data_IF_430410520201
#
_entry.id   IF_430410520201
#
_cell.length_a   1.000
_cell.length_b   1.000
_cell.length_c   1.000
_cell.angle_alpha   90.00
_cell.angle_beta   90.00
_cell.angle_gamma   90.00
#
_symmetry.space_group_name_H-M   'P 1'
#
loop_
_entity.id
_entity.type
_entity.pdbx_description
1 polymer ?
#
# COMPACT_ATOMS: atom_id res chain seq x y z
N UNK A 1 6.67 -30.82 33.22
CA UNK A 1 8.08 -29.94 33.60
C UNK A 1 7.44 -28.36 32.68
N UNK A 2 6.72 -27.78 33.38
CA UNK A 2 5.86 -26.36 32.85
C UNK A 2 5.10 -25.87 33.77
N UNK A 3 5.34 -25.87 34.62
CA UNK A 3 4.24 -25.40 36.01
C UNK A 3 5.64 -24.61 37.11
N UNK A 4 6.69 -24.16 37.14
CA UNK A 4 7.59 -23.83 38.18
C UNK A 4 8.44 -22.16 37.65
N UNK A 5 7.83 -21.57 36.53
CA UNK A 5 8.52 -20.41 36.23
C UNK A 5 7.43 -19.26 36.68
N UNK A 6 6.23 -19.79 37.09
CA UNK A 6 5.50 -18.49 38.02
C UNK A 6 6.08 -17.80 39.02
N UNK A 7 6.65 -18.54 40.19
CA UNK A 7 7.23 -17.88 41.43
C UNK A 7 8.48 -17.14 41.52
N UNK A 8 9.19 -16.69 40.68
CA UNK A 8 10.38 -16.32 40.81
C UNK A 8 10.64 -14.73 40.60
N UNK A 9 9.32 -14.20 40.24
CA UNK A 9 9.50 -12.27 39.90
C UNK A 9 9.42 -11.35 40.85
N UNK A 10 8.98 -12.15 42.35
CA UNK A 10 9.06 -11.82 43.49
C UNK A 10 10.38 -11.16 44.45
N UNK A 11 11.48 -11.37 43.49
CA UNK A 11 12.31 -11.15 44.07
C UNK A 11 13.75 -10.28 43.38
N UNK A 12 12.97 -9.43 42.59
CA UNK A 12 13.96 -8.72 41.66
C UNK A 12 13.83 -6.94 42.63
N UNK A 13 14.79 -6.92 43.18
CA UNK A 13 15.35 -5.84 44.36
C UNK A 13 14.94 -4.14 43.33
N UNK A 14 14.37 -3.62 43.94
CA UNK A 14 14.21 -2.51 43.48
C UNK A 14 15.26 -1.40 42.51
N UNK A 15 16.26 -1.64 43.05
CA UNK A 15 17.69 -1.49 42.42
C UNK A 15 18.03 -1.49 40.46
N UNK A 16 17.32 -2.73 40.12
CA UNK A 16 17.53 -2.95 38.76
C UNK A 16 16.21 -2.75 38.00
N UNK A 17 15.18 -2.09 38.62
CA UNK A 17 14.28 -1.31 37.67
C UNK A 17 15.00 0.29 37.53
N UNK A 18 15.97 0.73 38.08
CA UNK A 18 16.35 2.07 38.17
C UNK A 18 17.37 2.61 37.01
N UNK A 19 17.99 1.04 36.49
CA UNK A 19 18.42 1.88 35.03
C UNK A 19 18.12 1.62 33.59
N UNK A 20 16.04 1.86 33.45
CA UNK A 20 15.54 1.96 32.23
C UNK A 20 15.92 3.44 31.82
N UNK A 21 17.07 3.74 30.86
CA UNK A 21 17.06 5.06 30.34
C UNK A 21 15.55 5.14 30.00
N UNK A 22 14.57 6.38 29.77
CA UNK A 22 13.37 6.58 29.32
C UNK A 22 14.14 6.37 27.73
N UNK A 23 13.41 5.83 27.02
CA UNK A 23 13.44 6.47 25.68
C UNK A 23 13.32 7.80 25.36
N UNK A 24 13.88 8.25 24.47
CA UNK A 24 12.73 9.65 24.09
C UNK A 24 12.18 9.11 23.18
N UNK A 25 10.43 9.82 23.24
CA UNK A 25 9.75 9.45 21.94
C UNK A 25 10.45 9.33 20.69
N UNK A 26 9.84 8.81 20.04
CA UNK A 26 10.25 9.19 18.40
C UNK A 26 8.99 8.45 17.59
N UNK A 27 7.78 8.33 18.08
CA UNK A 27 6.75 8.01 17.41
C UNK A 27 6.46 8.89 15.95
N UNK A 28 7.11 10.26 16.32
CA UNK A 28 6.73 10.87 15.06
C UNK A 28 7.57 10.51 13.54
N UNK A 29 8.83 10.08 13.64
CA UNK A 29 9.48 9.17 12.76
C UNK A 29 8.68 8.31 11.93
N UNK A 30 7.95 7.91 13.27
CA UNK A 30 7.67 6.15 12.71
C UNK A 30 6.00 6.91 11.47
N UNK A 31 5.19 7.88 12.31
CA UNK A 31 4.28 8.44 11.23
C UNK A 31 4.74 9.20 10.24
N UNK A 32 5.64 9.83 10.26
CA UNK A 32 6.51 10.38 9.14
C UNK A 32 6.91 9.15 8.05
N UNK A 33 7.45 8.25 8.55
CA UNK A 33 7.38 7.43 7.73
C UNK A 33 6.18 6.97 6.73
N UNK A 34 5.34 6.65 7.56
CA UNK A 34 3.71 6.34 6.56
C UNK A 34 3.17 7.52 5.87
N UNK A 35 3.77 8.87 6.53
CA UNK A 35 3.43 10.23 5.24
C UNK A 35 3.63 10.12 4.30
N UNK A 36 5.19 9.56 3.96
CA UNK A 36 6.43 9.85 2.98
C UNK A 36 5.90 8.56 2.02
N UNK A 37 5.24 7.51 2.43
CA UNK A 37 5.12 6.12 1.65
C UNK A 37 3.70 6.82 0.67
N UNK A 38 2.85 7.36 1.79
CA UNK A 38 1.77 7.64 1.44
C UNK A 38 1.66 8.56 -0.04
N UNK A 39 2.63 9.75 0.41
CA UNK A 39 2.78 11.19 -0.55
C UNK A 39 3.43 10.70 -1.83
N UNK A 40 4.80 10.12 -1.21
CA UNK A 40 5.79 9.52 -2.26
C UNK A 40 5.06 8.70 -3.33
N UNK A 41 3.98 7.90 -3.06
CA UNK A 41 3.18 6.86 -3.94
C UNK A 41 2.35 7.91 -4.55
N UNK A 42 1.55 8.70 -4.58
CA UNK A 42 0.94 9.64 -5.13
C UNK A 42 1.63 10.46 -6.31
N UNK A 43 3.07 11.05 -5.81
CA UNK A 43 3.59 12.11 -6.29
C UNK A 43 3.86 11.37 -7.75
N UNK A 44 4.37 10.09 -7.41
CA UNK A 44 5.06 9.21 -8.67
C UNK A 44 4.42 8.61 -9.38
N UNK A 45 3.12 8.48 -8.73
CA UNK A 45 1.83 8.48 -9.78
C UNK A 45 1.88 9.16 -10.62
N UNK A 46 1.27 10.57 -9.71
CA UNK A 46 1.05 11.34 -10.81
C UNK A 46 2.12 11.90 -11.92
N UNK A 47 3.58 11.94 -11.59
CA UNK A 47 4.41 12.03 -12.39
C UNK A 47 4.44 10.93 -13.55
N UNK A 48 4.14 9.82 -13.36
CA UNK A 48 4.29 8.89 -14.55
C UNK A 48 2.87 9.41 -15.20
N UNK A 49 1.70 9.36 -15.17
CA UNK A 49 0.94 10.36 -16.05
C UNK A 49 0.85 11.14 -16.41
N UNK A 50 1.46 12.10 -15.89
CA UNK A 50 2.09 13.39 -16.49
C UNK A 50 3.11 12.93 -17.48
N UNK A 51 4.19 12.55 -17.51
CA UNK A 51 5.26 11.68 -18.67
C UNK A 51 4.22 11.51 -20.01
N UNK A 52 3.06 9.93 -19.22
CA UNK A 52 2.68 9.46 -20.62
C UNK A 52 1.98 10.12 -21.36
N UNK A 53 0.96 11.05 -20.57
CA UNK A 53 0.54 12.24 -21.46
C UNK A 53 1.13 12.82 -22.33
N UNK A 54 2.40 13.73 -21.24
CA UNK A 54 3.26 14.42 -22.33
C UNK A 54 3.95 13.85 -23.63
N UNK A 55 4.35 12.54 -23.80
CA UNK A 55 5.10 11.34 -24.51
C UNK A 55 3.48 10.91 -25.72
N UNK A 56 2.77 11.14 -25.06
CA UNK A 56 1.20 10.81 -25.88
C UNK A 56 0.80 11.80 -26.97
N UNK A 57 0.98 12.77 -26.32
CA UNK A 57 0.17 14.30 -26.71
C UNK A 57 1.57 14.79 -27.81
N UNK A 58 3.04 14.48 -27.61
CA UNK A 58 4.08 14.82 -28.74
C UNK A 58 4.24 13.48 -29.61
N UNK A 59 3.79 12.39 -29.28
CA UNK A 59 3.62 11.34 -30.55
C UNK A 59 2.59 12.02 -31.55
N UNK A 60 1.11 12.72 -30.37
CA UNK A 60 0.38 12.82 -31.62
C UNK A 60 0.65 14.14 -32.46
N UNK A 61 1.23 14.96 -31.78
CA UNK A 61 1.31 16.32 -32.51
C UNK A 61 2.43 15.82 -33.82
N UNK A 62 3.56 15.07 -33.60
CA UNK A 62 4.23 14.23 -33.99
C UNK A 62 3.91 13.75 -35.88
N UNK A 63 2.90 12.92 -35.36
CA UNK A 63 1.73 12.24 -36.31
C UNK A 63 1.64 13.31 -36.91
N UNK A 64 0.60 13.96 -36.82
CA UNK A 64 -0.03 15.31 -37.51
C UNK A 64 1.01 16.16 -38.49
N UNK A 65 2.36 16.21 -37.65
CA UNK A 65 3.20 17.47 -38.84
C UNK A 65 3.89 16.43 -39.95
N UNK A 66 4.03 14.93 -39.85
CA UNK A 66 4.17 13.77 -40.42
C UNK A 66 3.24 13.85 -41.69
N UNK A 67 1.97 14.02 -41.21
CA UNK A 67 0.57 13.80 -42.44
C UNK A 67 0.42 15.05 -43.04
N UNK A 68 0.94 16.17 -42.01
CA UNK A 68 0.85 17.85 -42.97
C UNK A 68 2.17 17.92 -43.90
N UNK A 69 3.00 17.29 -43.85
CA UNK A 69 4.20 17.56 -45.07
C UNK A 69 3.76 16.66 -45.73
N UNK A 70 3.07 15.22 -45.89
CA UNK A 70 3.31 14.40 -46.90
C UNK A 70 2.28 15.11 -47.61
N UNK A 71 1.12 15.41 -47.04
CA UNK A 71 0.07 16.38 -48.12
C UNK A 71 0.04 17.27 -48.74
N UNK A 72 1.07 18.82 -48.07
CA UNK A 72 1.82 19.64 -48.45
C UNK A 72 2.94 18.94 -49.83
N UNK A 73 3.28 17.82 -49.92
CA UNK A 73 4.49 17.46 -50.98
C UNK A 73 3.75 16.63 -51.82
N UNK A 74 2.30 16.40 -51.57
CA UNK A 74 1.32 15.67 -52.90
C UNK A 74 1.15 17.51 -53.75
N UNK A 75 0.45 18.00 -52.70
CA UNK A 75 -0.27 19.35 -53.05
C UNK A 75 0.83 20.09 -53.83
N UNK A 76 2.21 20.33 -53.45
CA UNK A 76 3.17 20.49 -54.30
C UNK A 76 3.85 20.13 -55.60
N UNK A 77 3.39 18.65 -55.64
CA UNK A 77 3.58 17.95 -57.02
C UNK A 77 2.37 17.75 -57.93
N UNK A 78 1.14 18.08 -57.62
CA UNK A 78 0.48 18.27 -58.34
C UNK A 78 0.34 19.56 -59.26
N UNK A 79 0.79 20.74 -58.48
CA UNK A 79 1.20 22.06 -58.99
C UNK A 79 2.16 21.88 -59.87
N UNK A 80 3.31 21.06 -60.02
CA UNK A 80 4.38 20.91 -60.73
C UNK A 80 3.50 20.46 -61.74
N UNK A 81 2.92 19.32 -61.95
CA UNK A 81 2.62 18.57 -63.18
C UNK A 81 1.56 19.04 -63.61
N UNK A 82 0.78 20.04 -62.99
CA UNK A 82 -0.76 21.03 -63.81
C UNK A 82 0.55 22.07 -64.64
N UNK A 83 1.88 22.27 -64.08
CA UNK A 83 2.60 23.33 -65.00
C UNK A 83 3.03 22.78 -66.19
N UNK A 84 3.55 21.26 -66.09
CA UNK A 84 3.95 21.01 -67.11
C UNK A 84 3.29 20.15 -68.61
N UNK A 85 1.89 20.25 -67.54
CA UNK A 85 0.53 19.65 -68.79
C UNK A 85 0.23 20.71 -69.71
N UNK A 86 0.83 22.12 -69.93
CA UNK A 86 0.88 22.85 -70.79
C UNK A 86 1.48 22.99 -71.75
N UNK A 87 2.80 22.26 -71.89
CA UNK A 87 3.64 22.57 -73.38
C UNK A 87 3.83 20.60 -73.55
N UNK A 88 3.66 20.81 -75.03
CA UNK A 88 4.16 19.79 -75.64
C UNK A 88 3.48 18.75 -75.96
N UNK A 89 3.55 17.74 -77.18
CA UNK A 89 2.56 16.66 -77.55
C UNK A 89 2.47 15.41 -77.03
N UNK A 90 1.99 14.35 -76.97
CA UNK A 90 1.92 12.86 -76.66
C UNK A 90 2.84 11.73 -77.60
N UNK A 91 4.37 11.65 -77.20
CA UNK A 91 4.42 10.49 -78.13
C UNK A 91 4.74 8.89 -77.40
N UNK A 92 4.13 8.01 -77.73
CA UNK A 92 4.06 6.55 -77.52
C UNK A 92 5.62 6.03 -77.70
N UNK A 93 6.39 5.76 -76.68
CA UNK A 93 7.66 5.10 -76.80
C UNK A 93 8.15 4.15 -75.43
N UNK A 94 8.41 2.41 -76.03
CA UNK A 94 8.94 2.00 -75.40
C UNK A 94 10.22 1.71 -75.19
N UNK A 95 10.68 1.72 -74.15
CA UNK A 95 12.05 0.84 -73.62
C UNK A 95 11.97 0.76 -72.42
N UNK A 96 12.74 -0.71 -72.22
CA UNK A 96 13.33 -1.02 -70.86
C UNK A 96 14.26 -0.78 -69.65
N UNK A 97 14.11 -2.13 -68.51
CA UNK A 97 14.74 -2.03 -67.24
C UNK A 97 16.26 -1.51 -67.25
N UNK A 98 17.02 -1.29 -66.30
CA UNK A 98 17.70 -1.63 -65.73
C UNK A 98 17.95 -1.04 -63.81
N UNK A 99 18.08 -1.58 -62.85
CA UNK A 99 19.12 -2.37 -61.85
C UNK A 99 19.80 -0.99 -60.98
N UNK A 100 19.69 -0.40 -59.59
CA UNK A 100 21.04 -1.15 -58.66
C UNK A 100 22.00 -0.21 -58.21
N UNK A 101 21.97 1.05 -57.51
CA UNK A 101 23.28 0.83 -56.26
C UNK A 101 22.67 1.54 -55.39
N UNK A 102 22.49 1.65 -53.94
CA UNK A 102 22.61 2.31 -52.88
C UNK A 102 22.29 1.52 -51.85
N UNK A 103 22.49 0.32 -51.07
CA UNK A 103 22.17 -0.34 -49.95
C UNK A 103 22.91 -0.78 -48.81
N UNK A 104 24.34 0.48 -49.33
CA UNK A 104 24.80 0.63 -47.64
C UNK A 104 24.90 1.82 -46.76
N UNK A 105 24.24 2.94 -46.62
CA UNK A 105 23.96 3.63 -45.94
C UNK A 105 22.81 3.23 -45.00
N UNK A 106 22.20 2.06 -44.81
CA UNK A 106 21.12 2.10 -43.90
C UNK A 106 21.13 0.85 -42.72
N UNK A 107 22.79 0.19 -42.33
CA UNK A 107 23.03 -0.57 -41.70
C UNK A 107 23.67 -0.17 -40.40
N UNK A 108 24.13 0.72 -40.36
CA UNK A 108 25.13 1.87 -39.05
C UNK A 108 23.89 2.55 -38.01
N UNK A 109 22.30 2.80 -38.29
CA UNK A 109 21.69 3.50 -37.47
C UNK A 109 20.63 2.23 -36.98
N UNK A 110 20.67 1.12 -37.32
CA UNK A 110 19.85 0.13 -37.04
C UNK A 110 20.32 -0.56 -35.25
N UNK A 111 21.72 -0.80 -35.42
CA UNK A 111 21.95 -1.43 -33.93
C UNK A 111 21.68 -1.11 -32.92
N UNK A 112 21.28 0.02 -32.75
CA UNK A 112 21.37 0.54 -30.92
C UNK A 112 20.30 0.67 -30.99
N UNK A 113 18.89 0.55 -31.97
CA UNK A 113 17.54 0.51 -32.44
C UNK A 113 17.22 -0.42 -32.08
N UNK A 114 17.63 -1.43 -32.45
CA UNK A 114 17.37 -3.26 -32.07
C UNK A 114 17.85 -3.70 -30.59
N UNK A 115 18.19 -2.79 -30.27
CA UNK A 115 18.72 -3.61 -28.34
C UNK A 115 17.50 -2.80 -27.63
N UNK A 116 17.23 -1.35 -27.66
CA UNK A 116 16.28 -0.82 -27.01
C UNK A 116 14.89 -1.72 -27.49
N UNK A 117 14.62 -1.72 -28.41
CA UNK A 117 13.39 -2.07 -29.14
C UNK A 117 12.70 -3.77 -28.34
N UNK A 118 14.35 -4.35 -28.30
CA UNK A 118 13.57 -5.91 -27.64
C UNK A 118 13.96 -5.81 -25.82
N UNK A 119 14.69 -4.85 -25.63
CA UNK A 119 13.95 -4.76 -23.90
C UNK A 119 13.27 -3.78 -23.92
N UNK A 120 12.24 -3.43 -24.39
CA UNK A 120 11.28 -2.68 -24.40
C UNK A 120 9.88 -3.56 -24.59
N UNK A 121 10.07 -4.41 -25.61
CA UNK A 121 9.33 -5.36 -25.76
C UNK A 121 9.38 -6.85 -25.08
N UNK A 122 10.58 -7.40 -24.40
CA UNK A 122 11.00 -8.45 -22.96
C UNK A 122 10.21 -7.39 -21.87
N UNK A 123 10.42 -6.48 -21.24
CA UNK A 123 9.46 -5.08 -20.38
C UNK A 123 8.43 -4.96 -20.48
N UNK A 124 7.67 -5.02 -21.33
CA UNK A 124 6.19 -5.39 -21.57
C UNK A 124 5.58 -6.82 -21.54
N UNK A 125 6.19 -7.65 -22.11
CA UNK A 125 6.17 -9.32 -21.98
C UNK A 125 5.70 -9.63 -20.78
N UNK A 126 7.21 -9.36 -20.12
CA UNK A 126 7.55 -9.69 -18.41
C UNK A 126 6.03 -9.17 -17.84
N UNK A 127 5.82 -7.69 -18.29
CA UNK A 127 4.91 -7.06 -17.04
C UNK A 127 3.39 -7.66 -17.53
N UNK A 128 2.76 -7.76 -18.97
CA UNK A 128 1.66 -8.83 -18.77
C UNK A 128 1.63 -9.95 -18.55
N UNK A 129 2.61 -10.60 -18.24
CA UNK A 129 2.63 -12.16 -17.36
C UNK A 129 2.43 -11.89 -16.04
N UNK A 130 3.19 -11.11 -15.11
CA UNK A 130 3.00 -10.29 -14.04
C UNK A 130 1.91 -10.36 -13.32
N UNK A 131 1.44 -8.79 -14.50
CA UNK A 131 -0.02 -8.81 -14.14
C UNK A 131 -1.49 -9.85 -14.23
N UNK A 132 -1.19 -10.79 -15.54
CA UNK A 132 -1.41 -12.24 -15.12
C UNK A 132 -1.68 -12.53 -14.18
N UNK A 133 -0.81 -12.92 -13.62
CA UNK A 133 -0.15 -13.23 -12.49
C UNK A 133 -0.98 -13.37 -11.13
N UNK A 134 -0.51 -11.55 -11.35
CA UNK A 134 -1.27 -10.75 -9.81
C UNK A 134 -2.97 -11.18 -9.92
N UNK A 135 -3.39 -11.06 -11.10
CA UNK A 135 -4.94 -10.98 -11.50
C UNK A 135 -5.49 -12.35 -10.71
N UNK A 136 -4.62 -13.13 -11.23
CA UNK A 136 -5.32 -14.50 -10.71
C UNK A 136 -4.98 -15.20 -9.29
N UNK A 137 -3.79 -14.29 -8.49
CA UNK A 137 -3.68 -14.49 -7.30
C UNK A 137 -4.67 -13.96 -6.29
N UNK A 138 -5.27 -12.63 -6.95
CA UNK A 138 -6.32 -11.88 -6.00
C UNK A 138 -7.34 -12.19 -6.71
N UNK A 139 -7.77 -13.43 -7.48
CA UNK A 139 -9.36 -13.73 -7.95
C UNK A 139 -9.68 -14.78 -6.71
N UNK A 140 -10.84 -15.19 -6.63
CA UNK A 140 -11.69 -16.11 -5.97
C UNK A 140 -11.88 -17.28 -6.46
N UNK A 141 -12.05 -17.06 -8.24
CA UNK A 141 -11.94 -17.99 -9.22
C UNK A 141 -11.17 -19.44 -8.82
N UNK A 142 -9.62 -18.91 -8.63
CA UNK A 142 -8.64 -19.88 -8.92
C UNK A 142 -8.35 -20.56 -6.89
N UNK A 143 -7.83 -21.71 -7.26
CA UNK A 143 -7.59 -22.11 -5.80
C UNK A 143 -6.86 -21.31 -4.91
N UNK A 144 -5.30 -20.98 -5.69
CA UNK A 144 -4.30 -20.68 -4.80
C UNK A 144 -4.36 -18.59 -4.69
N UNK A 145 -5.45 -18.29 -5.06
CA UNK A 145 -6.32 -16.85 -4.85
C UNK A 145 -6.73 -17.28 -3.67
N UNK A 146 -7.97 -18.06 -3.44
CA UNK A 146 -9.19 -18.62 -1.94
C UNK A 146 -7.31 -18.79 -1.12
N UNK A 147 -6.52 -19.49 -1.49
CA UNK A 147 -5.68 -20.19 -0.15
C UNK A 147 -5.11 -18.76 0.70
N UNK A 148 -4.82 -17.52 -0.39
CA UNK A 148 -3.92 -16.22 -0.34
C UNK A 148 -4.96 -15.65 0.40
N UNK A 149 -5.94 -15.57 -0.10
CA UNK A 149 -6.71 -14.30 0.78
C UNK A 149 -7.10 -15.50 2.01
N UNK A 150 -7.39 -16.45 1.88
CA UNK A 150 -8.02 -16.61 3.30
C UNK A 150 -6.45 -16.82 4.53
N UNK A 151 -5.32 -16.74 4.07
CA UNK A 151 -4.21 -16.60 4.73
C UNK A 151 -4.22 -14.73 5.11
N UNK A 152 -4.03 -14.20 4.07
CA UNK A 152 -4.08 -12.73 4.63
C UNK A 152 -5.25 -12.12 5.84
N UNK A 153 -6.41 -13.13 5.55
CA UNK A 153 -7.22 -12.91 6.85
C UNK A 153 -6.86 -13.27 7.98
N UNK A 154 -6.65 -14.65 7.83
CA UNK A 154 -6.31 -15.25 9.34
C UNK A 154 -5.02 -14.61 9.71
N UNK A 155 -3.61 -14.17 9.41
CA UNK A 155 -2.78 -13.70 9.53
C UNK A 155 -3.04 -12.09 10.11
N UNK A 156 -4.27 -11.29 9.58
CA UNK A 156 -4.38 -10.06 9.91
C UNK A 156 -5.14 -10.25 11.22
N UNK A 157 -5.71 -11.40 11.58
CA UNK A 157 -6.30 -11.29 12.87
C UNK A 157 -5.35 -11.62 13.86
N UNK A 158 -4.62 -12.74 13.50
CA UNK A 158 -3.09 -12.75 14.50
C UNK A 158 -2.40 -11.66 14.54
N UNK A 159 -2.15 -10.91 13.79
CA UNK A 159 -1.86 -9.97 13.82
C UNK A 159 -2.15 -8.27 14.72
N UNK A 160 -3.44 -8.52 14.75
CA UNK A 160 -4.13 -7.88 15.60
C UNK A 160 -4.28 -8.54 17.27
N UNK A 161 -4.24 -9.68 17.35
CA UNK A 161 -3.91 -10.28 18.47
C UNK A 161 -2.70 -10.01 19.41
N UNK A 162 -1.45 -10.43 18.79
CA UNK A 162 -0.42 -10.07 18.97
C UNK A 162 -0.47 -8.40 19.40
N UNK A 163 -0.78 -7.69 18.74
CA UNK A 163 -0.72 -6.09 19.23
C UNK A 163 -1.54 -5.90 20.19
N UNK A 164 -2.36 -6.68 20.65
CA UNK A 164 -3.66 -6.76 21.90
C UNK A 164 -2.88 -7.42 23.02
N UNK A 165 -1.96 -8.18 22.88
CA UNK A 165 -1.06 -8.89 23.75
C UNK A 165 -0.09 -8.16 24.55
N UNK A 166 0.57 -7.01 22.88
CA UNK A 166 1.66 -6.03 23.40
C UNK A 166 0.87 -4.76 24.05
N UNK A 167 0.13 -4.33 24.46
CA UNK A 167 -1.01 -3.42 25.26
C UNK A 167 -1.41 -4.07 26.09
N UNK A 168 -1.48 -4.92 26.08
CA UNK A 168 -1.93 -5.74 27.57
C UNK A 168 -0.58 -5.86 28.21
N UNK A 169 0.58 -6.38 28.02
CA UNK A 169 1.80 -6.87 29.01
C UNK A 169 2.00 -5.35 29.13
N UNK A 170 2.50 -4.25 28.08
CA UNK A 170 2.75 -3.43 28.46
C UNK A 170 1.84 -2.03 28.20
N UNK A 171 0.73 -1.84 29.24
CA UNK A 171 -0.11 -1.12 29.08
C UNK A 171 0.47 0.55 29.46
N UNK A 172 1.78 0.64 30.07
CA UNK A 172 1.97 1.99 30.44
C UNK A 172 3.18 2.85 29.37
N UNK A 173 3.53 1.92 28.00
CA UNK A 173 4.39 2.91 27.17
C UNK A 173 4.07 2.27 25.76
N UNK A 174 4.23 3.35 24.91
CA UNK A 174 3.50 2.92 23.16
C UNK A 174 4.42 2.78 22.80
N UNK A 175 5.75 3.39 22.87
CA UNK A 175 7.34 2.95 22.53
C UNK A 175 8.02 1.86 23.65
N UNK A 176 8.72 1.31 23.01
CA UNK A 176 9.88 0.40 23.75
C UNK A 176 11.15 0.08 23.22
N UNK A 177 12.01 0.53 23.34
CA UNK A 177 13.64 0.32 23.45
C UNK A 177 13.95 -1.22 23.95
N UNK A 178 14.05 -1.97 23.20
CA UNK A 178 14.49 -3.59 23.54
C UNK A 178 15.89 -3.50 24.53
N UNK A 179 15.20 -4.43 25.48
CA UNK A 179 16.38 -5.53 26.48
C UNK A 179 15.89 -6.75 25.85
N UNK A 180 16.35 -7.54 25.07
CA UNK A 180 16.10 -9.06 24.39
C UNK A 180 14.33 -9.62 24.94
N UNK A 181 13.77 -9.09 25.56
CA UNK A 181 12.77 -10.36 26.19
C UNK A 181 11.45 -10.29 25.23
N UNK A 182 11.52 -8.29 24.50
CA UNK A 182 10.46 -8.37 23.11
C UNK A 182 10.96 -9.21 21.79
N UNK A 183 12.00 -9.64 21.23
CA UNK A 183 12.44 -10.01 20.64
C UNK A 183 11.45 -10.86 19.53
N UNK A 184 11.40 -12.11 20.18
CA UNK A 184 10.61 -13.07 19.58
C UNK A 184 8.98 -12.25 18.53
N UNK A 185 8.52 -11.55 19.57
CA UNK A 185 7.45 -11.33 19.14
C UNK A 185 7.70 -9.92 18.31
N UNK A 186 8.54 -9.28 17.96
CA UNK A 186 8.69 -8.41 17.09
C UNK A 186 9.20 -8.76 15.83
N UNK A 187 9.83 -10.34 15.99
CA UNK A 187 10.55 -11.08 14.70
C UNK A 187 9.26 -11.57 13.88
N UNK A 188 8.16 -12.02 15.05
CA UNK A 188 6.55 -12.57 14.15
C UNK A 188 6.19 -11.48 13.67
N UNK A 189 6.10 -10.38 14.40
CA UNK A 189 5.22 -9.02 13.17
C UNK A 189 5.93 -8.43 12.44
N UNK A 190 7.10 -8.76 12.41
CA UNK A 190 7.87 -8.52 11.27
C UNK A 190 7.47 -9.44 9.71
N UNK A 191 7.33 -11.00 10.21
CA UNK A 191 6.90 -12.29 9.39
C UNK A 191 5.60 -11.66 8.59
N UNK A 192 4.61 -11.14 9.62
CA UNK A 192 3.22 -10.85 9.22
C UNK A 192 3.51 -9.49 8.56
N UNK A 193 4.06 -9.00 8.51
CA UNK A 193 4.04 -7.64 8.01
C UNK A 193 5.32 -7.99 6.09
N UNK A 194 6.12 -8.43 6.55
CA UNK A 194 6.24 -9.01 5.49
C UNK A 194 5.66 -9.48 4.40
N UNK A 195 4.97 -10.26 4.82
CA UNK A 195 3.24 -11.25 4.06
C UNK A 195 2.60 -10.09 3.66
N UNK A 196 1.86 -9.06 4.61
CA UNK A 196 0.92 -7.87 4.48
C UNK A 196 1.56 -6.98 3.04
N UNK A 197 2.65 -7.03 3.25
CA UNK A 197 3.84 -6.01 1.69
C UNK A 197 3.21 -6.97 0.69
N UNK A 198 3.95 -8.23 0.06
CA UNK A 198 3.41 -8.96 -0.42
C UNK A 198 1.96 -8.69 -0.73
N UNK A 199 1.07 -8.73 0.22
CA UNK A 199 -0.71 -8.78 -0.01
C UNK A 199 -0.35 -7.28 -1.17
N UNK A 200 0.28 -6.67 -0.72
CA UNK A 200 -0.37 -4.99 -0.89
C UNK A 200 0.52 -4.76 -1.81
N UNK A 201 1.54 -5.22 -2.37
CA UNK A 201 2.28 -5.72 -3.57
C UNK A 201 1.22 -6.34 -5.06
N UNK A 202 1.02 -7.62 -4.58
CA UNK A 202 0.12 -7.99 -5.88
C UNK A 202 -1.22 -7.78 -6.14
N UNK A 203 -2.13 -6.80 -4.69
CA UNK A 203 -3.36 -6.22 -5.16
C UNK A 203 -2.87 -4.79 -6.00
N UNK A 204 -1.69 -4.29 -5.78
CA UNK A 204 -0.95 -3.06 -6.42
C UNK A 204 -0.78 -3.79 -8.03
N UNK A 205 -0.17 -4.71 -8.23
CA UNK A 205 -0.21 -5.38 -9.37
C UNK A 205 -1.28 -5.67 -10.57
N UNK A 206 -2.53 -5.64 -9.50
CA UNK A 206 -3.22 -6.34 -10.25
C UNK A 206 -4.81 -5.38 -10.28
N UNK A 207 -4.09 -3.63 -9.77
CA UNK A 207 -5.28 -2.83 -10.19
C UNK A 207 -5.00 -2.16 -11.54
N UNK A 208 -6.58 -2.18 -11.85
CA UNK A 208 -6.53 -1.27 -12.79
C UNK A 208 -6.56 0.29 -12.89
N UNK A 209 -6.95 0.65 -12.29
CA UNK A 209 -6.37 2.19 -11.55
C UNK A 209 -5.63 1.99 -10.95
N UNK A 210 -4.31 2.66 -10.40
CA UNK A 210 -3.13 2.57 -9.75
C UNK A 210 -3.46 3.59 -8.26
N UNK A 211 -4.61 4.73 -9.15
CA UNK A 211 -4.33 6.19 -8.38
C UNK A 211 -5.68 5.89 -7.40
N UNK A 212 -7.05 5.19 -8.16
CA UNK A 212 -7.73 5.12 -6.94
C UNK A 212 -7.47 3.81 -6.13
N UNK A 213 -6.79 2.90 -6.47
CA UNK A 213 -6.33 1.76 -5.07
C UNK A 213 -5.15 2.70 -4.39
N UNK A 214 -4.57 3.72 -4.90
CA UNK A 214 -3.24 3.93 -3.88
C UNK A 214 -4.32 4.59 -2.77
N UNK A 215 -5.27 5.47 -3.34
CA UNK A 215 -6.15 6.01 -2.01
C UNK A 215 -7.10 5.63 -1.25
N UNK A 216 -7.41 4.09 -2.12
CA UNK A 216 -8.39 3.61 -0.94
C UNK A 216 -8.10 2.98 0.21
N UNK A 217 -8.94 3.10 1.46
CA UNK A 217 -8.98 2.93 2.85
C UNK A 217 -7.85 1.82 2.98
N UNK A 218 -7.87 0.48 2.87
CA UNK A 218 -7.47 -0.58 2.79
C UNK A 218 -5.71 -0.56 2.10
N UNK A 219 -5.58 0.14 1.44
CA UNK A 219 -4.24 1.04 1.05
C UNK A 219 -3.62 1.61 1.88
N UNK A 220 -4.57 2.87 2.86
CA UNK A 220 -3.75 3.89 3.62
C UNK A 220 -3.79 3.10 4.96
N UNK A 221 -4.31 1.83 5.26
CA UNK A 221 -4.32 0.87 6.37
C UNK A 221 -2.83 0.29 6.53
N UNK A 222 -2.57 -0.38 4.94
CA UNK A 222 -1.29 -0.71 4.45
C UNK A 222 0.04 -0.21 4.78
N UNK A 223 -0.19 1.57 4.20
CA UNK A 223 1.07 2.58 4.61
C UNK A 223 0.97 2.91 6.21
N UNK A 224 -0.14 2.49 6.92
CA UNK A 224 0.18 3.26 7.99
C UNK A 224 0.19 2.30 9.20
N UNK A 225 0.68 0.68 8.58
CA UNK A 225 1.19 -0.38 9.40
C UNK A 225 2.39 -1.30 9.27
N UNK A 226 2.42 -1.38 7.92
CA UNK A 226 3.51 -1.77 7.20
C UNK A 226 5.36 -0.77 7.53
N UNK A 227 5.10 0.39 6.87
CA UNK A 227 6.67 1.15 6.80
C UNK A 227 6.71 1.64 8.09
N UNK A 228 5.96 1.55 9.47
CA UNK A 228 6.28 2.07 10.93
C UNK A 228 7.19 0.30 10.95
N UNK A 229 6.26 -0.42 10.88
CA UNK A 229 7.08 -1.80 11.65
C UNK A 229 8.41 -2.12 11.01
N UNK A 230 8.21 -2.10 9.48
CA UNK A 230 9.94 -2.31 8.98
C UNK A 230 10.80 -1.76 9.32
N UNK A 231 10.47 0.29 9.72
CA UNK A 231 11.58 1.09 10.28
C UNK A 231 11.37 0.87 11.77
N UNK A 232 10.99 0.36 12.55
CA UNK A 232 10.93 -0.26 13.93
C UNK A 232 11.90 -1.35 14.14
N UNK A 233 12.11 -2.57 13.48
CA UNK A 233 13.14 -3.28 13.42
C UNK A 233 13.97 -3.11 12.62
N UNK A 234 14.84 -1.98 12.07
CA UNK A 234 15.84 -1.42 11.81
C UNK A 234 16.13 -0.66 12.60
N UNK A 235 15.84 0.28 13.73
CA UNK A 235 16.27 1.36 14.22
C UNK A 235 16.25 0.09 16.21
N UNK A 236 15.18 -0.93 16.24
CA UNK A 236 15.62 -1.54 17.14
C UNK A 236 14.62 -1.02 18.33
N UNK A 237 13.29 -0.49 17.65
CA UNK A 237 12.48 0.07 18.18
C UNK A 237 11.22 -0.44 18.21
N UNK A 238 10.63 -0.70 19.11
CA UNK A 238 8.96 -1.02 18.89
C UNK A 238 7.49 -0.06 19.19
N UNK A 239 7.26 0.43 17.98
CA UNK A 239 6.03 1.49 18.42
C UNK A 239 4.84 1.19 17.78
N UNK A 240 3.93 0.83 18.96
CA UNK A 240 2.78 -0.08 19.32
C UNK A 240 1.37 1.25 17.83
N UNK A 241 1.76 2.17 18.14
CA UNK A 241 0.34 3.01 17.59
C UNK A 241 -0.50 2.33 16.78
N UNK A 242 0.10 2.98 15.10
CA UNK A 242 -1.13 2.74 14.49
C UNK A 242 -1.58 0.95 13.73
N UNK A 243 -1.14 0.29 15.11
CA UNK A 243 -0.39 -1.62 14.58
C UNK A 243 -1.83 -1.82 14.85
N UNK A 244 -3.53 -1.11 15.52
CA UNK A 244 -4.52 -1.30 15.50
C UNK A 244 -5.67 -1.51 14.16
N UNK A 245 -4.95 -0.64 13.29
CA UNK A 245 -6.00 -0.30 11.86
C UNK A 245 -5.60 -1.55 11.30
N UNK A 246 -5.21 -2.40 11.52
CA UNK A 246 -5.25 -4.03 10.83
C UNK A 246 -6.25 -4.42 11.45
N UNK A 247 -6.91 -3.92 12.40
CA UNK A 247 -8.68 -4.52 12.36
C UNK A 247 -9.71 -4.15 10.94
N UNK A 248 -9.45 -3.19 10.47
CA UNK A 248 -10.07 -2.84 10.04
C UNK A 248 -10.52 -3.71 8.68
N UNK A 249 -9.12 -4.82 8.09
CA UNK A 249 -9.39 -5.65 7.24
C UNK A 249 -10.67 -6.81 7.66
N UNK A 250 -11.22 -6.93 8.78
CA UNK A 250 -11.93 -7.82 9.25
C UNK A 250 -13.86 -7.30 8.45
N UNK A 251 -13.78 -6.08 8.21
CA UNK A 251 -14.58 -5.40 7.21
C UNK A 251 -14.82 -6.25 6.05
N UNK A 252 -13.56 -6.83 5.28
CA UNK A 252 -13.66 -8.07 3.87
C UNK A 252 -14.64 -9.25 5.01
N UNK A 253 -14.48 -9.73 6.08
CA UNK A 253 -14.55 -11.27 6.35
C UNK A 253 -15.82 -11.60 5.58
N UNK A 254 -16.73 -10.32 5.81
CA UNK A 254 -18.19 -11.01 5.14
C UNK A 254 -18.09 -11.34 3.07
N UNK A 255 -17.80 -10.72 2.57
CA UNK A 255 -17.14 -11.02 1.39
C UNK A 255 -16.25 -12.32 1.14
N UNK A 256 -15.13 -12.34 1.95
CA UNK A 256 -14.26 -13.49 1.96
C UNK A 256 -15.41 -15.02 2.11
N UNK A 257 -15.93 -14.52 3.47
CA UNK A 257 -16.91 -16.09 3.34
C UNK A 257 -17.78 -16.38 2.94
N UNK A 258 -18.54 -15.25 1.91
CA UNK A 258 -19.11 -15.53 0.75
C UNK A 258 -19.14 -15.68 -0.66
N UNK A 259 -17.84 -15.62 -0.84
CA UNK A 259 -16.56 -16.48 -1.72
C UNK A 259 -16.06 -17.44 -1.56
N UNK A 260 -15.98 -17.79 -0.36
CA UNK A 260 -15.60 -18.94 0.12
C UNK A 260 -16.74 -20.43 0.05
N UNK A 261 -17.92 -19.92 -0.41
CA UNK A 261 -19.28 -20.66 0.01
C UNK A 261 -19.65 -21.24 1.26
N UNK A 262 -18.79 -20.75 2.37
CA UNK A 262 -19.18 -20.69 3.50
C UNK A 262 -20.72 -20.16 4.03
N UNK A 263 -21.09 -19.15 3.53
CA UNK A 263 -22.28 -18.90 3.70
C UNK A 263 -23.33 -18.45 2.46
N UNK A 264 -24.58 -19.10 2.28
CA UNK A 264 -25.17 -19.13 1.30
C UNK A 264 -26.68 -18.44 1.01
N UNK A 265 -26.91 -17.79 2.40
CA UNK A 265 -27.93 -16.82 2.92
C UNK A 265 -27.47 -15.37 2.14
N UNK A 266 -28.43 -14.35 1.47
CA UNK A 266 -28.12 -13.01 1.06
C UNK A 266 -28.40 -12.55 2.86
N UNK A 267 -29.52 -12.72 3.61
CA UNK A 267 -29.64 -12.26 4.99
C UNK A 267 -28.26 -12.32 5.96
N UNK A 268 -27.73 -13.65 5.86
CA UNK A 268 -26.45 -14.20 6.54
C UNK A 268 -25.43 -13.22 6.14
N UNK A 269 -25.31 -12.93 4.71
CA UNK A 269 -24.48 -12.12 3.96
C UNK A 269 -24.36 -10.83 5.06
N UNK A 270 -25.74 -10.16 4.29
CA UNK A 270 -25.83 -8.65 5.31
C UNK A 270 -25.12 -8.27 6.85
N UNK A 271 -26.09 -9.46 7.36
CA UNK A 271 -25.81 -9.40 8.82
C UNK A 271 -24.56 -9.60 9.24
N UNK A 272 -23.77 -10.38 8.89
CA UNK A 272 -21.90 -10.66 9.08
C UNK A 272 -21.04 -9.23 7.92
N UNK A 273 -21.97 -8.62 7.20
CA UNK A 273 -21.32 -7.70 7.41
C UNK A 273 -21.40 -6.63 7.84
N UNK A 274 -22.59 -6.09 8.34
CA UNK A 274 -23.06 -5.29 9.36
C UNK A 274 -21.95 -5.35 10.88
N UNK A 275 -22.10 -6.98 11.26
CA UNK A 275 -21.68 -7.27 12.64
C UNK A 275 -19.94 -6.98 12.22
N UNK A 276 -19.76 -7.51 10.90
CA UNK A 276 -18.24 -6.96 11.07
C UNK A 276 -17.54 -5.72 10.72
N UNK A 277 -18.54 -4.84 10.41
CA UNK A 277 -17.93 -3.16 10.04
C UNK A 277 -18.64 -2.84 11.98
N UNK A 278 -19.24 -3.00 12.48
CA UNK A 278 -18.95 -2.77 13.45
C UNK A 278 -18.46 -2.98 15.00
N UNK A 279 -17.78 -4.44 14.79
CA UNK A 279 -16.54 -4.77 15.67
C UNK A 279 -15.64 -3.92 14.88
N UNK A 280 -14.90 -3.78 13.66
CA UNK A 280 -14.15 -3.19 12.99
C UNK A 280 -13.71 -1.72 13.72
N UNK A 281 -15.10 -0.99 13.80
CA UNK A 281 -15.04 0.25 14.47
C UNK A 281 -14.76 0.16 15.96
N UNK A 282 -15.54 -0.34 16.41
CA UNK A 282 -15.27 -0.61 18.00
C UNK A 282 -13.87 -0.60 18.19
N UNK A 283 -13.13 -1.98 17.63
CA UNK A 283 -11.58 -1.73 18.13
C UNK A 283 -11.03 -0.69 17.64
N UNK A 284 -11.19 -0.15 16.33
CA UNK A 284 -10.00 0.75 15.93
C UNK A 284 -10.76 2.11 16.49
N UNK A 285 -11.88 2.53 17.07
CA UNK A 285 -11.90 3.40 18.16
C UNK A 285 -11.38 2.92 19.38
N UNK A 286 -11.41 1.79 19.62
CA UNK A 286 -10.33 1.76 21.04
C UNK A 286 -9.29 2.04 20.78
N UNK A 287 -8.49 1.72 19.71
CA UNK A 287 -7.00 2.10 19.14
C UNK A 287 -7.06 3.53 19.01
N UNK A 288 -7.53 4.27 18.57
CA UNK A 288 -7.47 5.78 18.19
C UNK A 288 -7.39 6.21 19.64
N UNK A 289 -8.16 5.62 20.53
CA UNK A 289 -8.52 6.64 21.85
C UNK A 289 -7.32 5.93 22.98
N UNK A 290 -6.56 5.32 22.49
CA UNK A 290 -5.76 4.43 23.20
C UNK A 290 -4.57 4.92 22.88
N UNK A 291 -4.30 5.29 21.32
CA UNK A 291 -3.11 5.79 21.07
C UNK A 291 -3.08 7.27 20.96
N UNK A 292 -4.16 8.29 21.08
CA UNK A 292 -4.36 9.73 21.98
C UNK A 292 -3.97 9.67 23.08
N UNK A 293 -4.63 9.10 23.99
CA UNK A 293 -4.27 9.02 25.61
C UNK A 293 -2.93 9.01 25.59
N UNK A 294 -2.25 8.29 25.26
CA UNK A 294 -1.21 7.48 25.63
C UNK A 294 0.03 8.19 24.84
N UNK A 295 -0.31 9.19 23.82
CA UNK A 295 0.42 10.02 23.03
C UNK A 295 0.88 10.99 23.62
N UNK A 296 2.23 11.22 24.88
CA UNK A 296 2.80 12.88 25.03
C UNK A 296 2.81 13.86 23.87
N UNK A 297 2.10 14.77 23.52
CA UNK A 297 2.22 15.97 22.64
C UNK A 297 3.22 16.60 23.39
N UNK A 298 4.10 17.15 22.86
CA UNK A 298 5.31 18.38 23.39
C UNK A 298 4.46 19.37 24.24
N UNK A 299 3.26 19.65 23.64
CA UNK A 299 2.33 21.31 24.34
C UNK A 299 2.00 21.00 25.31
N UNK A 300 2.09 19.60 26.02
CA UNK A 300 1.60 19.61 27.68
C UNK A 300 2.30 19.48 28.51
N UNK A 301 2.86 20.46 29.52
CA UNK A 301 3.35 20.13 30.62
C UNK A 301 2.49 18.96 31.67
N UNK A 302 1.60 18.43 31.26
CA UNK A 302 0.81 18.07 32.09
C UNK A 302 0.48 16.16 32.09
N UNK A 303 1.81 16.03 31.22
CA UNK A 303 1.20 14.30 31.61
C UNK A 303 1.79 13.98 32.80
N UNK A 304 1.22 13.74 34.10
CA UNK A 304 1.42 13.13 35.04
C UNK A 304 1.93 11.41 34.80
N UNK A 305 2.54 10.84 34.63
CA UNK A 305 2.91 9.17 34.80
C UNK A 305 2.06 8.55 34.57
N UNK A 306 0.74 8.65 35.86
CA UNK A 306 -0.39 8.05 36.25
C UNK A 306 -1.60 7.87 35.57
N UNK A 307 -1.95 8.96 34.60
CA UNK A 307 -2.54 9.25 33.14
C UNK A 307 -2.78 8.11 31.87
N UNK A 308 -2.30 7.24 31.79
CA UNK A 308 -2.07 6.04 30.92
C UNK A 308 -3.22 5.10 30.97
N UNK A 309 -3.84 4.97 29.61
CA UNK A 309 -4.69 4.44 29.40
C UNK A 309 -4.66 2.92 28.91
N UNK A 310 -4.86 1.80 29.38
CA UNK A 310 -4.79 0.46 28.75
C UNK A 310 -5.76 0.30 27.88
N UNK A 311 -5.69 -0.37 26.97
CA UNK A 311 -6.23 -0.83 26.23
C UNK A 311 -7.86 -1.53 26.06
N UNK A 312 -7.69 -2.43 27.01
CA UNK A 312 -9.07 -3.03 27.52
C UNK A 312 -10.00 -1.91 27.88
N UNK A 313 -9.39 -0.46 28.68
CA UNK A 313 -10.17 0.35 29.39
C UNK A 313 -10.61 0.92 28.25
N UNK A 314 -9.87 1.20 27.41
CA UNK A 314 -10.28 2.14 25.97
C UNK A 314 -11.25 1.37 25.41
N UNK A 315 -11.68 -0.02 25.27
CA UNK A 315 -12.59 -0.62 24.69
C UNK A 315 -13.68 -0.45 25.79
N UNK A 316 -13.86 -0.48 26.92
CA UNK A 316 -14.64 0.11 27.93
C UNK A 316 -15.43 1.16 27.75
N UNK A 317 -14.72 2.23 27.30
CA UNK A 317 -15.14 3.16 26.81
C UNK A 317 -15.66 3.76 25.89
N UNK A 318 -15.17 3.14 24.92
CA UNK A 318 -15.99 2.95 23.66
C UNK A 318 -17.25 2.52 23.72
N UNK A 319 -17.41 1.36 24.26
CA UNK A 319 -18.93 0.65 24.45
C UNK A 319 -19.83 1.51 25.09
N UNK A 320 -19.09 2.40 26.16
CA UNK A 320 -20.19 2.90 27.17
C UNK A 320 -20.34 4.48 26.63
N UNK A 321 -20.04 4.59 25.65
CA UNK A 321 -20.09 5.70 24.66
C UNK A 321 -20.68 5.76 23.59
N UNK A 322 -20.43 4.62 22.97
CA UNK A 322 -21.03 4.09 21.60
C UNK A 322 -22.79 3.96 22.05
N UNK A 323 -22.99 3.39 23.38
CA UNK A 323 -24.31 2.94 24.07
C UNK A 323 -25.28 4.20 24.59
N UNK A 324 -24.61 5.07 24.53
CA UNK A 324 -24.92 6.46 25.23
C UNK A 324 -25.57 6.41 26.86
N UNK A 325 -24.48 5.75 27.40
CA UNK A 325 -24.57 5.63 28.91
C UNK A 325 -23.87 6.26 29.86
N UNK A 326 -22.37 6.66 29.23
CA UNK A 326 -21.51 7.50 29.76
C UNK A 326 -21.53 7.49 31.10
N UNK A 327 -20.93 6.82 31.99
CA UNK A 327 -21.02 6.47 33.60
C UNK A 327 -19.84 7.45 33.93
N UNK A 328 -19.07 8.12 33.26
CA UNK A 328 -18.52 9.02 33.48
C UNK A 328 -16.79 8.98 34.45
N UNK A 329 -16.30 7.48 34.74
CA UNK A 329 -15.76 7.15 35.30
C UNK A 329 -13.93 6.50 34.54
N UNK A 330 -14.45 6.47 33.43
CA UNK A 330 -13.16 7.02 32.49
C UNK A 330 -13.41 7.69 30.90
N UNK A 331 -13.02 8.67 31.31
CA UNK A 331 -13.10 10.10 30.11
C UNK A 331 -11.40 10.45 29.79
N UNK A 332 -11.84 10.98 28.36
CA UNK A 332 -10.37 11.60 28.18
C UNK A 332 -9.62 13.18 29.06
N UNK A 333 -8.36 12.54 29.20
CA UNK A 333 -7.87 13.91 29.97
C UNK A 333 -7.13 14.88 29.01
N UNK A 334 -6.63 14.13 27.94
CA UNK A 334 -5.54 14.94 27.01
C UNK A 334 -6.90 16.21 25.69
N UNK A 335 -6.40 17.23 25.40
CA UNK A 335 -6.92 17.90 24.66
C UNK A 335 -7.31 17.32 23.49
N UNK A 336 -6.30 16.73 22.81
CA UNK A 336 -6.91 15.60 21.36
C UNK A 336 -7.74 14.52 21.81
N UNK A 337 -7.87 14.18 23.04
CA UNK A 337 -8.76 12.97 22.90
C UNK A 337 -10.42 13.04 23.54
N UNK A 338 -10.54 14.51 23.81
CA UNK A 338 -11.98 15.49 24.10
C UNK A 338 -12.19 15.93 22.60
#
# INVERSE_FOLDING_TARGET
MAELDMHNDETLTGEEKSKRTPCEPHWYFFLLTSILTMMGGVLVILVFRAIRYLVSKAKQKQRMRTIFRTLFRHHANYFSVSKQSKNEPVSIGLDKDHSVHSQEEEELIQHPARLHTRAYLFSVGLHSKIHKLATKLVSYQYFSGRLFIKCSMLLSVGSFIIYTIETYQFSDELEHCDDRAGWDLRLIDLVFNVFFLLHFLVRWLAATDTLAFWVDLFSVVDYCTIPPAIYGYFEGRSWTGLRFMRIIRIVHLAEVCNNLNLIRSANSLRIMQFVSFFVALWFSGAGVYHLIENTSFPTQETSDPGNKVGFVRSLYYIVVTMSTVGYGDVTPQTVCGQ
#
